data_IF_678248567041
#
_entry.id   IF_678248567041
#
_cell.length_a   1.000
_cell.length_b   1.000
_cell.length_c   1.000
_cell.angle_alpha   90.00
_cell.angle_beta   90.00
_cell.angle_gamma   90.00
#
_symmetry.space_group_name_H-M   'P 1'
#
loop_
_entity.id
_entity.type
_entity.pdbx_description
1 polymer ?
#
# COMPACT_ATOMS: atom_id res chain seq x y z
N UNK A 1 -4.89 -3.55 16.03
CA UNK A 1 -3.43 -3.36 15.69
C UNK A 1 -2.41 -3.82 17.23
N UNK A 2 -1.80 -5.18 16.67
CA UNK A 2 -0.87 -5.73 17.84
C UNK A 2 0.18 -5.53 18.47
N UNK A 3 -0.23 -3.56 18.84
CA UNK A 3 0.93 -3.34 19.99
C UNK A 3 1.85 -4.09 20.83
N UNK A 4 0.99 -5.65 21.37
CA UNK A 4 0.72 -5.98 22.63
C UNK A 4 2.07 -6.76 22.81
N UNK A 5 3.49 -6.68 21.92
CA UNK A 5 4.46 -7.69 22.40
C UNK A 5 5.65 -6.68 22.63
N UNK A 6 5.34 -4.96 22.49
CA UNK A 6 6.82 -4.20 23.13
C UNK A 6 8.03 -4.18 21.44
N UNK A 7 6.75 -4.25 20.74
CA UNK A 7 7.55 -4.23 19.10
C UNK A 7 7.34 -2.42 18.80
N UNK A 8 8.51 -2.36 18.40
CA UNK A 8 8.60 -0.48 18.13
C UNK A 8 7.58 0.07 16.88
N UNK A 9 6.89 0.97 16.97
CA UNK A 9 5.85 1.36 16.14
C UNK A 9 6.39 1.61 14.62
N UNK A 10 8.05 1.97 14.92
CA UNK A 10 8.97 1.95 13.36
C UNK A 10 9.63 0.86 12.54
N UNK A 11 9.01 -0.57 13.07
CA UNK A 11 9.24 -1.70 12.38
C UNK A 11 7.78 -2.39 12.15
N UNK A 12 6.95 -1.59 12.14
CA UNK A 12 5.27 -1.89 11.57
C UNK A 12 5.13 -1.52 10.61
N UNK A 13 4.24 -2.06 9.36
CA UNK A 13 4.16 -1.62 8.01
C UNK A 13 2.36 -1.77 8.12
N UNK A 14 1.68 -0.97 7.83
CA UNK A 14 0.12 -0.84 7.79
C UNK A 14 -0.23 -1.64 6.51
N UNK A 15 0.28 -3.06 5.87
CA UNK A 15 0.17 -3.32 4.52
C UNK A 15 -1.44 -3.95 4.01
N UNK A 16 -2.65 -3.13 4.37
CA UNK A 16 -3.88 -3.17 4.00
C UNK A 16 -3.87 -2.74 3.03
N UNK A 17 -3.95 -3.40 1.71
CA UNK A 17 -4.58 -2.42 0.67
C UNK A 17 -6.09 -1.30 1.19
N UNK A 18 -6.99 -1.90 2.09
CA UNK A 18 -8.24 -1.11 1.62
C UNK A 18 -8.43 -0.79 3.17
N UNK A 19 -7.70 0.37 3.87
CA UNK A 19 -7.81 0.50 5.42
C UNK A 19 -9.31 1.74 5.28
N UNK A 20 -10.40 1.54 6.58
CA UNK A 20 -11.40 2.04 7.46
C UNK A 20 -10.17 3.42 7.99
N UNK A 21 -11.12 4.91 7.69
CA UNK A 21 -10.50 5.98 8.25
C UNK A 21 -10.10 5.93 9.41
N UNK A 22 -10.85 5.27 10.30
CA UNK A 22 -10.84 4.88 11.72
C UNK A 22 -9.18 4.32 12.09
N UNK A 23 -9.15 3.32 11.27
CA UNK A 23 -7.70 2.46 11.39
C UNK A 23 -6.58 3.46 10.89
N UNK A 24 -6.70 4.29 9.62
CA UNK A 24 -5.42 5.04 9.55
C UNK A 24 -5.34 6.31 10.77
N UNK A 25 -6.46 6.42 11.36
CA UNK A 25 -6.14 7.88 12.40
C UNK A 25 -5.93 7.05 13.49
N UNK A 26 -6.23 5.48 14.09
CA UNK A 26 -5.31 4.61 15.07
C UNK A 26 -3.42 4.61 14.53
N UNK A 27 -3.80 4.47 13.74
CA UNK A 27 -1.84 4.04 13.47
C UNK A 27 -1.44 5.58 13.17
N UNK A 28 -1.71 6.42 12.98
CA UNK A 28 -1.28 7.77 13.40
C UNK A 28 -0.86 8.00 15.27
N UNK A 29 -2.51 7.75 15.52
CA UNK A 29 -2.51 7.77 17.33
C UNK A 29 -0.97 6.72 17.83
N UNK A 30 -0.95 5.62 17.56
CA UNK A 30 0.18 5.05 18.09
C UNK A 30 1.60 4.88 16.82
N UNK A 31 2.03 5.70 16.52
CA UNK A 31 3.27 6.20 15.52
C UNK A 31 3.64 4.85 14.81
N UNK A 32 2.55 3.89 14.24
CA UNK A 32 2.72 3.38 12.68
C UNK A 32 3.00 4.13 11.25
N UNK A 33 4.16 4.58 11.24
CA UNK A 33 4.14 6.01 9.89
C UNK A 33 4.33 5.00 8.80
N UNK A 34 4.39 4.02 8.39
CA UNK A 34 4.62 3.20 7.13
C UNK A 34 3.54 2.33 6.75
N UNK A 35 2.45 2.35 5.39
CA UNK A 35 1.36 2.48 5.19
C UNK A 35 1.54 1.60 3.86
N UNK A 36 0.76 0.78 3.53
CA UNK A 36 1.00 0.24 2.09
C UNK A 36 -0.52 1.09 1.26
N UNK A 37 -0.59 1.40 -0.29
CA UNK A 37 -1.78 1.88 -0.70
C UNK A 37 -1.53 1.09 -2.47
N UNK A 38 -2.90 0.74 -2.95
CA UNK A 38 -2.90 0.23 -4.42
C UNK A 38 -3.96 1.42 -5.08
N UNK A 39 -4.78 2.16 -4.35
CA UNK A 39 -5.65 3.08 -5.49
C UNK A 39 -5.64 4.44 -5.17
N UNK A 40 -5.92 5.44 -5.71
CA UNK A 40 -5.92 7.15 -5.75
C UNK A 40 -6.95 7.07 -4.48
N UNK A 41 -8.25 6.61 -4.40
CA UNK A 41 -9.06 6.79 -3.44
C UNK A 41 -8.71 6.42 -1.55
N UNK A 42 -7.66 5.36 -1.70
CA UNK A 42 -6.67 5.25 -0.31
C UNK A 42 -5.89 6.25 0.19
N UNK A 43 -5.16 6.59 -0.87
CA UNK A 43 -4.12 7.75 -1.18
C UNK A 43 -4.28 9.19 -0.35
N UNK A 44 -5.86 9.41 -0.78
CA UNK A 44 -6.88 10.63 -0.83
C UNK A 44 -7.43 10.48 0.89
N UNK A 45 -7.98 9.19 1.22
CA UNK A 45 -7.99 9.02 2.90
C UNK A 45 -6.93 9.11 3.73
N UNK A 46 -5.66 8.51 3.60
CA UNK A 46 -4.48 8.29 4.12
C UNK A 46 -3.85 10.22 3.98
N UNK A 47 -3.84 10.79 3.22
CA UNK A 47 -3.67 12.42 3.54
C UNK A 47 -4.56 12.61 4.44
N UNK A 48 -5.85 12.56 4.12
CA UNK A 48 -6.77 13.14 5.35
C UNK A 48 -6.51 12.53 6.76
N UNK A 49 -6.04 11.44 6.77
CA UNK A 49 -6.25 10.70 8.41
C UNK A 49 -4.38 10.82 8.36
N UNK A 50 -3.87 11.24 7.91
CA UNK A 50 -2.36 10.14 8.18
C UNK A 50 -1.27 10.91 7.37
N UNK A 51 -1.13 12.34 7.01
CA UNK A 51 -0.29 13.14 6.88
C UNK A 51 1.22 13.20 6.06
N UNK A 52 1.83 12.55 7.50
CA UNK A 52 3.13 12.55 8.16
C UNK A 52 3.71 10.67 7.68
N UNK A 53 2.69 10.06 6.86
CA UNK A 53 2.55 8.56 6.94
C UNK A 53 3.49 8.62 5.44
N UNK A 54 4.86 7.37 5.67
CA UNK A 54 5.47 7.31 4.70
C UNK A 54 4.59 5.84 3.72
N UNK A 55 5.05 6.18 2.46
CA UNK A 55 3.68 5.12 1.75
C UNK A 55 4.89 3.97 0.86
N UNK A 56 4.25 2.89 1.04
CA UNK A 56 4.37 1.84 0.28
C UNK A 56 3.57 1.37 -0.70
N UNK A 57 3.57 1.25 -2.13
CA UNK A 57 3.18 1.25 -3.46
C UNK A 57 2.97 -0.27 -3.22
N UNK A 58 2.18 -0.92 -3.31
CA UNK A 58 1.62 -2.50 -3.50
C UNK A 58 1.53 -3.08 -4.82
N UNK A 59 2.09 -3.37 -5.91
CA UNK A 59 2.39 -3.60 -7.12
C UNK A 59 1.42 -5.34 -7.20
N UNK A 60 0.68 -5.58 -7.69
CA UNK A 60 0.32 -6.73 -7.95
C UNK A 60 1.05 -7.52 -8.75
N UNK A 61 1.25 -8.26 -8.90
CA UNK A 61 1.92 -9.73 -9.44
C UNK A 61 0.75 -10.12 -10.02
N UNK A 62 1.62 -10.51 -11.38
CA UNK A 62 0.41 -11.27 -12.84
C UNK A 62 0.18 -12.41 -12.19
N UNK A 63 -1.04 -12.95 -12.34
CA UNK A 63 -1.46 -14.23 -12.34
C UNK A 63 -0.86 -15.21 -13.00
N UNK A 64 0.38 -15.85 -12.84
CA UNK A 64 1.09 -16.69 -13.66
C UNK A 64 0.61 -18.51 -13.39
N UNK A 65 -0.83 -18.57 -12.51
CA UNK A 65 -1.12 -19.61 -12.04
C UNK A 65 0.19 -20.40 -10.97
N UNK A 66 1.30 -19.71 -10.42
CA UNK A 66 2.32 -20.32 -9.82
C UNK A 66 2.23 -20.44 -8.31
N UNK A 67 0.71 -19.77 -8.08
CA UNK A 67 1.03 -18.95 -6.55
C UNK A 67 -0.26 -20.43 -5.84
N UNK A 68 0.05 -20.85 -4.71
CA UNK A 68 -0.55 -22.10 -4.10
C UNK A 68 -1.94 -21.37 -3.93
N UNK A 69 -2.02 -20.04 -3.13
CA UNK A 69 -3.34 -19.22 -2.55
C UNK A 69 -3.15 -17.89 -3.87
N UNK A 70 -4.12 -17.71 -4.49
CA UNK A 70 -3.94 -16.31 -5.28
C UNK A 70 -4.81 -15.91 -4.58
N UNK A 71 -3.91 -14.24 -4.08
CA UNK A 71 -4.96 -13.36 -3.21
C UNK A 71 -6.01 -12.06 -4.37
N UNK A 72 -6.15 -12.45 -5.94
CA UNK A 72 -6.77 -11.14 -6.64
C UNK A 72 -7.20 -12.19 -7.52
N UNK A 73 -8.48 -11.87 -8.38
CA UNK A 73 -8.44 -12.02 -10.44
C UNK A 73 -7.70 -12.77 -10.93
N UNK A 74 -8.13 -14.25 -11.25
CA UNK A 74 -7.50 -15.17 -12.04
C UNK A 74 -7.19 -14.04 -13.73
N UNK A 75 -6.15 -14.06 -13.85
CA UNK A 75 -5.61 -13.16 -15.05
C UNK A 75 -4.33 -13.72 -15.41
N UNK A 76 -4.64 -15.01 -16.65
CA UNK A 76 -3.58 -15.89 -16.76
C UNK A 76 -2.95 -14.62 -17.76
N UNK A 77 -1.41 -14.28 -17.66
CA UNK A 77 -0.49 -13.33 -18.64
C UNK A 77 0.36 -13.88 -18.02
N UNK A 78 1.16 -15.13 -18.36
CA UNK A 78 2.47 -15.04 -18.40
C UNK A 78 3.42 -14.22 -19.20
N UNK A 79 4.95 -13.88 -18.74
CA UNK A 79 6.00 -12.96 -19.38
C UNK A 79 6.36 -11.64 -19.17
N UNK A 80 7.48 -11.39 -18.83
CA UNK A 80 8.15 -10.50 -18.54
C UNK A 80 7.77 -9.16 -18.66
N UNK A 81 6.83 -8.96 -19.50
CA UNK A 81 5.90 -7.55 -20.22
C UNK A 81 4.92 -7.31 -19.16
N UNK A 82 4.70 -8.23 -18.36
CA UNK A 82 3.77 -8.27 -17.36
C UNK A 82 4.20 -7.12 -16.26
N UNK A 83 4.84 -6.86 -15.72
CA UNK A 83 5.78 -6.31 -14.85
C UNK A 83 6.17 -4.99 -15.70
N UNK A 84 6.25 -4.75 -16.72
CA UNK A 84 6.48 -3.21 -17.19
C UNK A 84 4.47 -2.94 -16.86
N UNK A 85 3.85 -3.31 -17.66
CA UNK A 85 2.25 -2.36 -16.79
C UNK A 85 2.92 -2.25 -15.59
N UNK A 86 2.91 -3.21 -14.36
CA UNK A 86 2.76 -3.36 -13.21
C UNK A 86 3.91 -1.93 -12.76
N UNK A 87 4.97 -1.37 -12.65
CA UNK A 87 6.29 -0.28 -12.81
C UNK A 87 5.47 0.72 -13.15
N UNK A 88 4.84 0.83 -14.60
CA UNK A 88 4.37 2.32 -15.24
C UNK A 88 2.89 2.51 -14.07
N UNK A 89 2.27 1.78 -13.42
CA UNK A 89 1.25 1.88 -12.45
C UNK A 89 1.68 2.64 -11.49
N UNK A 90 2.56 1.35 -11.28
CA UNK A 90 3.31 2.21 -9.80
C UNK A 90 4.15 3.83 -10.34
N UNK A 91 4.77 4.12 -11.02
CA UNK A 91 4.71 5.54 -11.54
C UNK A 91 4.10 6.65 -11.35
N UNK A 92 2.79 6.22 -12.09
CA UNK A 92 1.68 6.81 -12.11
C UNK A 92 1.09 7.03 -10.59
N UNK A 93 1.19 6.20 -9.69
CA UNK A 93 0.48 6.74 -8.39
C UNK A 93 1.56 6.70 -7.30
N UNK A 94 3.24 6.59 -7.73
CA UNK A 94 4.24 7.91 -7.32
C UNK A 94 3.73 9.20 -7.38
N UNK A 95 3.94 9.15 -8.82
CA UNK A 95 3.49 10.68 -9.47
C UNK A 95 2.43 11.25 -8.74
N UNK A 96 1.27 10.59 -8.11
CA UNK A 96 -0.25 11.03 -7.75
C UNK A 96 0.33 11.16 -6.46
N UNK A 97 0.94 10.51 -5.47
CA UNK A 97 1.43 10.81 -4.17
C UNK A 97 2.31 12.04 -4.12
N UNK A 98 3.13 11.99 -4.69
CA UNK A 98 4.22 13.46 -5.43
C UNK A 98 3.54 14.95 -5.18
N UNK A 99 1.96 14.95 -5.94
CA UNK A 99 1.51 15.62 -6.28
C UNK A 99 0.40 16.21 -5.03
N UNK A 100 -0.18 14.94 -4.65
CA UNK A 100 -0.59 15.04 -3.06
C UNK A 100 0.45 15.90 -2.13
N UNK A 101 1.71 15.83 -2.37
CA UNK A 101 2.83 16.54 -1.14
C UNK A 101 2.78 15.26 -0.08
N UNK A 102 2.89 13.74 -0.18
CA UNK A 102 2.68 13.07 0.53
C UNK A 102 4.43 12.64 0.53
N UNK A 103 4.76 12.76 2.43
CA UNK A 103 6.58 12.08 2.21
C UNK A 103 6.80 11.04 1.36
N UNK A 104 7.96 11.06 0.92
CA UNK A 104 8.73 9.80 -0.04
C UNK A 104 8.96 8.87 0.69
#
# INVERSE_FOLDING_TARGET
MHLIFGVAPERIVYANPCKAESHLKYAASVGVNLTTFDSKEELEKIRKCHPQCALLIRVKAPDDGGARCPLGPRSGATHSRAYRGAIAAARTAFEAAARLGMPK
#
